data_IF_988142130655
#
_entry.id   IF_988142130655
#
_cell.length_a   1.000
_cell.length_b   1.000
_cell.length_c   1.000
_cell.angle_alpha   90.00
_cell.angle_beta   90.00
_cell.angle_gamma   90.00
#
_symmetry.space_group_name_H-M   'P 1'
#
loop_
_entity.id
_entity.type
_entity.pdbx_description
1 polymer ?
#
# COMPACT_ATOMS: atom_id res chain seq x y z
N UNK A 1 13.57 -15.03 13.36
CA UNK A 1 13.10 -15.71 12.00
C UNK A 1 14.11 -16.35 11.43
N UNK A 2 12.72 -17.52 11.09
CA UNK A 2 13.89 -18.78 10.07
C UNK A 2 14.40 -17.83 8.97
N UNK A 3 15.88 -17.74 8.43
CA UNK A 3 16.24 -17.39 6.98
C UNK A 3 15.16 -17.91 5.69
N UNK A 4 14.90 -17.20 5.13
CA UNK A 4 13.88 -17.13 4.19
C UNK A 4 14.63 -18.00 2.81
N UNK A 5 13.81 -19.53 2.30
CA UNK A 5 14.82 -20.26 1.58
C UNK A 5 14.95 -19.70 0.39
N UNK A 6 16.33 -19.99 0.16
CA UNK A 6 17.20 -18.95 -0.85
C UNK A 6 17.02 -18.77 -2.25
N UNK A 7 15.84 -17.69 -3.03
CA UNK A 7 15.06 -17.70 -4.56
C UNK A 7 16.02 -17.38 -5.01
N UNK A 8 15.75 -18.21 -6.04
CA UNK A 8 17.26 -18.58 -7.49
C UNK A 8 16.54 -18.63 -8.43
N UNK A 9 15.30 -18.05 -8.58
CA UNK A 9 14.59 -17.57 -9.49
C UNK A 9 14.87 -16.30 -10.01
N UNK A 10 14.45 -15.61 -11.36
CA UNK A 10 14.94 -14.38 -11.46
C UNK A 10 13.85 -13.37 -10.69
N UNK A 11 14.20 -12.11 -10.57
CA UNK A 11 12.85 -11.38 -9.95
C UNK A 11 11.30 -11.18 -11.46
N UNK A 12 9.73 -11.38 -10.82
CA UNK A 12 9.08 -11.21 -11.89
C UNK A 12 9.58 -9.71 -12.03
N UNK A 13 9.29 -9.62 -14.23
CA UNK A 13 9.23 -8.43 -14.91
C UNK A 13 8.23 -7.79 -14.04
N UNK A 14 8.57 -6.39 -13.41
CA UNK A 14 6.78 -5.26 -13.25
C UNK A 14 7.10 -4.68 -14.78
N UNK A 15 5.50 -4.29 -15.20
CA UNK A 15 6.09 -3.62 -16.66
C UNK A 15 6.18 -1.88 -15.74
N UNK A 16 7.11 -1.34 -16.72
CA UNK A 16 7.05 0.30 -16.47
C UNK A 16 5.98 0.94 -17.09
N UNK A 17 5.49 1.66 -16.19
CA UNK A 17 3.75 2.50 -16.82
C UNK A 17 4.49 3.83 -17.43
N UNK A 18 3.78 4.64 -18.12
CA UNK A 18 4.23 6.04 -18.54
C UNK A 18 2.96 6.62 -17.91
N UNK A 19 3.24 7.79 -17.07
CA UNK A 19 2.47 8.76 -16.17
C UNK A 19 1.20 9.33 -16.66
N UNK A 20 1.24 9.62 -18.32
CA UNK A 20 0.45 10.04 -18.97
C UNK A 20 -0.81 8.82 -19.66
N UNK A 21 -0.09 8.06 -18.99
CA UNK A 21 -1.38 6.91 -18.93
C UNK A 21 -1.99 6.11 -17.52
N UNK A 22 -1.81 6.70 -16.69
CA UNK A 22 -2.15 7.04 -15.06
C UNK A 22 -3.15 8.32 -14.77
N UNK A 23 -4.50 7.71 -14.19
CA UNK A 23 -5.99 8.95 -13.69
C UNK A 23 -5.35 8.65 -13.11
N UNK A 24 -5.48 10.36 -12.60
CA UNK A 24 -5.96 10.51 -11.19
C UNK A 24 -7.40 10.11 -10.82
N UNK A 25 -8.10 10.05 -11.65
CA UNK A 25 -9.89 10.20 -11.37
C UNK A 25 -10.40 8.34 -11.61
N UNK A 26 -10.68 7.67 -10.31
CA UNK A 26 -10.84 6.30 -10.19
C UNK A 26 -12.47 6.89 -11.08
N UNK A 27 -12.70 5.51 -11.84
CA UNK A 27 -14.46 5.61 -12.22
C UNK A 27 -14.86 4.71 -10.94
N UNK A 28 -16.53 5.27 -10.83
CA UNK A 28 -17.28 4.22 -9.11
C UNK A 28 -17.99 3.62 -9.82
N UNK A 29 -17.79 3.02 -10.70
CA UNK A 29 -18.69 1.65 -11.67
C UNK A 29 -18.96 0.54 -10.94
N UNK A 30 -20.10 -0.14 -11.12
CA UNK A 30 -20.11 -1.43 -10.54
C UNK A 30 -19.23 -2.55 -11.54
N UNK A 31 -18.38 -3.78 -10.84
CA UNK A 31 -18.20 -4.99 -11.52
C UNK A 31 -16.42 -4.31 -11.94
N UNK A 32 -15.70 -3.09 -11.34
CA UNK A 32 -14.51 -3.18 -11.56
C UNK A 32 -13.87 -4.47 -11.20
N UNK A 33 -12.97 -4.32 -11.64
CA UNK A 33 -11.14 -5.63 -11.06
C UNK A 33 -10.09 -5.40 -11.02
N UNK A 34 -9.20 -5.09 -10.30
CA UNK A 34 -7.73 -5.04 -10.23
C UNK A 34 -7.19 -6.24 -11.05
N UNK A 35 -6.85 -6.25 -12.38
CA UNK A 35 -6.31 -6.59 -13.79
C UNK A 35 -4.71 -6.74 -13.77
N UNK A 36 -3.96 -5.85 -13.60
CA UNK A 36 -2.52 -6.10 -13.27
C UNK A 36 -1.80 -5.16 -12.30
N UNK A 37 -0.90 -4.52 -12.41
CA UNK A 37 -0.39 -3.94 -11.46
C UNK A 37 1.16 -3.56 -12.61
N UNK A 38 2.03 -2.12 -12.15
CA UNK A 38 2.83 -1.63 -12.71
C UNK A 38 3.66 -0.54 -11.87
N UNK A 39 4.80 0.07 -12.52
CA UNK A 39 5.81 0.91 -11.34
C UNK A 39 5.65 2.11 -13.04
N UNK A 40 5.51 3.70 -12.22
CA UNK A 40 6.46 4.58 -12.91
C UNK A 40 7.99 4.38 -12.60
N UNK A 41 8.28 5.54 -13.56
CA UNK A 41 9.77 5.52 -13.16
C UNK A 41 10.38 6.08 -11.98
N UNK A 42 9.61 6.76 -11.54
CA UNK A 42 9.72 7.52 -9.75
C UNK A 42 9.79 6.61 -8.82
N UNK A 43 9.30 5.35 -9.69
CA UNK A 43 8.76 3.69 -8.29
C UNK A 43 7.80 3.93 -7.67
N UNK A 44 6.85 4.81 -7.89
CA UNK A 44 5.35 4.65 -7.44
C UNK A 44 4.61 4.01 -8.10
N UNK A 45 3.80 2.63 -7.31
CA UNK A 45 3.16 1.53 -7.86
C UNK A 45 1.87 2.03 -8.84
N UNK A 46 1.00 1.57 -9.09
CA UNK A 46 -0.16 1.82 -10.26
C UNK A 46 -0.28 0.51 -10.61
N UNK A 47 -2.08 0.38 -10.32
CA UNK A 47 -2.89 -0.97 -10.77
C UNK A 47 -3.60 -0.88 -11.49
N UNK A 48 -3.80 -1.80 -12.49
CA UNK A 48 -4.76 -1.47 -13.81
C UNK A 48 -5.84 -2.09 -13.24
N UNK A 49 -6.81 -1.22 -13.31
CA UNK A 49 -8.26 -1.35 -13.35
C UNK A 49 -8.87 -1.26 -15.04
N UNK A 50 -10.01 -3.02 -14.44
CA UNK A 50 -11.09 -2.86 -15.69
C UNK A 50 -12.00 -3.38 -15.44
N UNK A 51 -13.19 -3.04 -16.69
CA UNK A 51 -14.46 -3.51 -16.65
C UNK A 51 -14.48 -4.46 -17.59
N UNK A 52 -15.28 -5.61 -17.52
CA UNK A 52 -15.58 -6.39 -18.60
C UNK A 52 -17.19 -5.99 -19.10
N UNK A 53 -17.59 -5.71 -20.39
CA UNK A 53 -18.52 -5.07 -20.81
C UNK A 53 -20.00 -6.11 -20.60
N UNK A 54 -20.92 -5.42 -20.00
CA UNK A 54 -22.04 -6.75 -19.31
C UNK A 54 -23.04 -6.37 -20.62
N UNK A 55 -23.22 -7.92 -21.60
CA UNK A 55 -24.47 -7.80 -22.08
C UNK A 55 -25.82 -7.53 -21.71
N UNK A 56 -26.15 -6.51 -20.81
CA UNK A 56 -27.30 -6.53 -19.79
C UNK A 56 -28.18 -5.06 -20.31
N UNK A 57 -29.66 -5.42 -20.59
CA UNK A 57 -29.44 -4.28 -21.49
C UNK A 57 -30.19 -3.17 -20.47
N UNK A 58 -30.03 -2.81 -19.58
CA UNK A 58 -30.58 -1.87 -18.25
C UNK A 58 -29.04 -0.67 -18.37
N UNK A 59 -27.50 -0.18 -18.81
CA UNK A 59 -26.57 0.26 -18.75
C UNK A 59 -26.13 -0.22 -20.03
N UNK A 60 -26.30 0.58 -20.53
CA UNK A 60 -25.00 0.53 -21.86
C UNK A 60 -23.53 1.09 -21.50
N UNK A 61 -22.75 -0.03 -20.37
CA UNK A 61 -21.56 0.78 -19.91
C UNK A 61 -20.45 0.31 -20.76
N UNK A 62 -19.37 0.98 -21.60
CA UNK A 62 -18.56 0.42 -22.51
C UNK A 62 -17.28 -0.26 -21.78
N UNK A 63 -16.94 -1.45 -21.73
CA UNK A 63 -15.72 -1.64 -21.52
C UNK A 63 -14.59 -0.74 -21.15
N UNK A 64 -13.81 -0.56 -20.45
CA UNK A 64 -12.91 -0.14 -19.75
C UNK A 64 -11.37 0.01 -19.46
N UNK A 65 -10.32 0.43 -19.31
CA UNK A 65 -8.73 0.06 -19.44
C UNK A 65 -8.30 1.41 -18.20
N UNK A 66 -8.13 0.90 -17.31
CA UNK A 66 -6.95 2.27 -16.85
C UNK A 66 -6.48 2.13 -15.81
N UNK A 67 -5.00 2.82 -15.52
CA UNK A 67 -4.10 2.59 -14.97
C UNK A 67 -4.59 3.57 -13.91
N UNK A 68 -4.22 3.36 -12.74
CA UNK A 68 -4.33 4.42 -11.34
C UNK A 68 -3.26 3.99 -9.95
N UNK A 69 -3.09 5.17 -9.36
CA UNK A 69 -1.89 4.79 -8.35
C UNK A 69 -2.47 3.94 -7.29
N UNK A 70 -1.96 3.35 -7.04
CA UNK A 70 -2.11 2.14 -5.64
C UNK A 70 -2.76 2.77 -4.46
N UNK A 71 -2.24 3.62 -4.05
CA UNK A 71 -3.05 4.68 -2.94
C UNK A 71 -4.03 5.22 -3.08
N UNK A 72 -4.07 5.90 -4.58
CA UNK A 72 -5.82 6.38 -4.79
C UNK A 72 -7.37 4.54 -4.32
N UNK A 73 -6.98 3.71 -5.54
CA UNK A 73 -7.42 2.88 -5.05
C UNK A 73 -7.55 2.44 -3.67
N UNK A 74 -6.56 1.84 -2.87
CA UNK A 74 -6.49 1.68 -1.59
C UNK A 74 -7.70 2.37 -0.76
N UNK A 75 -7.56 4.23 -0.52
CA UNK A 75 -8.30 4.95 -0.16
C UNK A 75 -9.50 4.62 -0.32
N UNK A 76 -9.97 4.25 -1.63
CA UNK A 76 -11.51 4.31 -2.27
C UNK A 76 -11.89 2.60 -1.63
N UNK A 77 -11.27 1.49 -1.68
CA UNK A 77 -11.48 0.22 -1.87
C UNK A 77 -10.29 -0.55 -2.00
N UNK A 78 -9.55 -0.34 -0.63
CA UNK A 78 -8.30 -1.25 0.24
C UNK A 78 -8.86 -2.70 0.10
N UNK A 79 -9.90 -3.29 0.27
CA UNK A 79 -9.76 -4.84 0.46
C UNK A 79 -10.04 -5.37 -1.14
N UNK A 80 -10.47 -4.71 -1.96
CA UNK A 80 -10.15 -4.85 -3.65
C UNK A 80 -8.59 -5.10 -3.55
N UNK A 81 -7.42 -4.10 -3.46
CA UNK A 81 -6.16 -3.65 -3.23
C UNK A 81 -5.73 -5.52 -2.43
N UNK A 82 -5.94 -5.47 -1.10
CA UNK A 82 -5.40 -6.43 -0.25
C UNK A 82 -5.11 -8.23 -0.97
N UNK A 83 -6.87 -8.48 -1.48
CA UNK A 83 -7.41 -9.12 -2.36
C UNK A 83 -6.29 -9.38 -3.19
N UNK A 84 -6.28 -8.75 -4.15
CA UNK A 84 -5.56 -8.64 -5.34
C UNK A 84 -3.49 -9.20 -4.71
N UNK A 85 -3.26 -8.35 -3.92
CA UNK A 85 -2.17 -8.91 -3.76
C UNK A 85 -1.79 -10.33 -2.91
N UNK A 86 -2.83 -10.31 -2.10
CA UNK A 86 -2.57 -11.93 -1.51
C UNK A 86 -3.39 -13.07 -2.23
N UNK A 87 -3.61 -12.80 -3.60
CA UNK A 87 -4.12 -13.61 -4.28
C UNK A 87 -3.13 -13.91 -5.48
N UNK A 88 -2.27 -13.31 -5.70
CA UNK A 88 -1.14 -13.71 -6.67
C UNK A 88 0.46 -14.09 -5.75
N UNK A 89 1.02 -15.10 -6.88
CA UNK A 89 1.97 -15.95 -6.12
C UNK A 89 3.34 -15.44 -5.24
N UNK A 90 3.25 -15.56 -4.01
CA UNK A 90 4.53 -14.46 -3.27
C UNK A 90 3.93 -12.84 -3.22
N UNK A 91 2.85 -12.93 -3.21
CA UNK A 91 2.20 -11.65 -2.79
C UNK A 91 2.93 -10.26 -3.39
N UNK A 92 2.38 -9.18 -2.57
CA UNK A 92 3.17 -8.07 -2.58
C UNK A 92 4.55 -7.89 -3.15
N UNK A 93 5.29 -8.10 -2.42
CA UNK A 93 6.64 -8.06 -2.03
C UNK A 93 7.25 -9.19 -3.29
N UNK A 94 7.42 -9.87 -3.41
CA UNK A 94 7.72 -10.77 -4.54
C UNK A 94 7.24 -10.02 -5.55
N UNK A 95 6.02 -10.30 -6.04
CA UNK A 95 5.44 -9.27 -7.44
C UNK A 95 6.28 -7.85 -7.76
N UNK A 96 6.63 -6.95 -6.76
CA UNK A 96 7.45 -5.93 -6.95
C UNK A 96 8.80 -6.33 -6.73
N UNK A 97 8.98 -7.68 -6.62
CA UNK A 97 10.99 -7.85 -6.83
C UNK A 97 11.45 -7.37 -5.19
N UNK A 98 10.87 -7.51 -4.08
CA UNK A 98 11.37 -7.05 -2.70
C UNK A 98 12.10 -8.05 -1.93
N UNK A 99 11.60 -9.24 -2.62
CA UNK A 99 12.02 -10.46 -1.75
C UNK A 99 13.41 -10.50 -2.50
N UNK A 100 13.70 -10.27 -3.78
CA UNK A 100 14.92 -10.59 -4.50
C UNK A 100 15.71 -9.60 -4.01
N UNK A 101 15.13 -8.18 -3.57
CA UNK A 101 16.39 -6.89 -3.38
C UNK A 101 17.25 -7.21 -1.82
N UNK A 102 15.90 -7.87 -1.20
CA UNK A 102 16.96 -8.39 0.02
C UNK A 102 17.33 -9.94 -0.11
N UNK A 103 16.93 -10.80 -0.58
CA UNK A 103 18.21 -11.94 -1.02
C UNK A 103 18.95 -10.81 -1.56
N UNK A 104 19.28 -10.37 -2.22
CA UNK A 104 20.58 -9.52 -2.92
C UNK A 104 21.49 -9.01 -1.94
N UNK A 105 20.67 -8.52 -1.00
CA UNK A 105 21.56 -8.00 0.20
C UNK A 105 21.99 -8.16 0.78
N UNK A 106 21.84 -9.43 1.52
CA UNK A 106 21.60 -10.73 2.42
C UNK A 106 22.87 -11.19 1.98
N UNK A 107 23.16 -11.87 0.48
CA UNK A 107 24.16 -12.25 -0.51
C UNK A 107 25.19 -11.09 -0.27
N UNK A 108 25.09 -10.06 -0.31
CA UNK A 108 26.09 -9.12 -0.03
C UNK A 108 26.57 -8.93 1.34
N UNK A 109 26.45 -9.20 1.90
CA UNK A 109 26.83 -8.87 3.98
C UNK A 109 25.69 -7.34 4.15
N UNK A 110 25.00 -7.33 2.91
CA UNK A 110 24.27 -5.69 4.08
C UNK A 110 22.77 -6.54 4.82
N UNK A 111 22.66 -5.62 5.33
CA UNK A 111 20.75 -5.54 5.80
C UNK A 111 20.25 -5.78 4.60
N UNK A 112 19.10 -7.01 5.40
CA UNK A 112 18.00 -6.85 4.41
C UNK A 112 17.31 -5.98 3.64
N UNK A 113 17.17 -4.73 4.19
CA UNK A 113 16.52 -3.77 3.97
C UNK A 113 17.22 -2.31 3.49
N UNK A 114 18.51 -2.70 2.84
CA UNK A 114 19.68 -1.68 2.44
C UNK A 114 19.17 -1.13 1.36
N UNK A 115 18.79 0.15 1.12
CA UNK A 115 18.40 1.05 -0.20
C UNK A 115 17.30 0.14 -0.46
N UNK A 116 15.80 -0.44 0.38
CA UNK A 116 14.57 -0.69 -0.15
C UNK A 116 13.96 0.77 0.54
N UNK A 117 13.72 1.50 -0.48
CA UNK A 117 12.54 2.52 -0.44
C UNK A 117 10.79 1.31 0.07
N UNK A 118 10.38 1.82 1.48
CA UNK A 118 8.82 1.41 1.71
C UNK A 118 7.73 2.41 0.97
N UNK A 119 7.09 2.29 0.27
CA UNK A 119 5.68 2.69 0.31
C UNK A 119 5.04 2.79 1.26
N UNK A 120 4.58 4.20 2.02
CA UNK A 120 3.94 4.37 3.00
C UNK A 120 2.48 4.75 2.59
N UNK A 121 1.41 4.26 2.46
CA UNK A 121 -0.25 4.45 2.59
C UNK A 121 -0.44 5.83 3.34
N UNK A 122 -0.64 5.67 4.87
CA UNK A 122 -0.71 6.48 5.91
C UNK A 122 -0.10 6.55 6.79
N UNK A 123 -0.16 7.47 7.93
CA UNK A 123 0.81 7.64 9.16
C UNK A 123 -0.36 7.95 10.01
N UNK A 124 -1.12 6.90 10.67
CA UNK A 124 -2.34 6.64 11.67
C UNK A 124 -2.03 7.23 13.16
N UNK A 125 -1.07 6.99 13.35
CA UNK A 125 -1.20 7.03 15.12
C UNK A 125 0.28 7.80 15.56
N UNK A 126 0.39 8.00 16.81
CA UNK A 126 2.05 8.43 17.52
C UNK A 126 1.72 8.25 18.84
N UNK A 127 3.29 8.00 19.27
CA UNK A 127 3.30 7.49 20.70
C UNK A 127 4.56 8.15 20.88
N UNK A 128 4.88 8.28 22.44
CA UNK A 128 6.06 8.53 22.69
C UNK A 128 6.48 7.38 23.80
N UNK A 129 7.79 6.72 22.97
CA UNK A 129 8.38 5.49 23.61
C UNK A 129 9.97 5.60 24.09
N UNK A 130 10.36 5.68 24.91
CA UNK A 130 11.53 5.84 25.39
C UNK A 130 12.41 7.51 25.17
N UNK A 131 11.41 8.06 25.22
CA UNK A 131 12.18 9.52 24.76
C UNK A 131 12.04 9.81 22.96
N UNK A 132 11.81 9.02 22.50
CA UNK A 132 11.78 8.94 21.26
C UNK A 132 10.36 8.82 20.54
N UNK A 133 10.03 9.71 19.57
CA UNK A 133 8.61 9.78 18.78
C UNK A 133 8.22 8.81 17.66
N UNK A 134 7.29 7.52 18.19
CA UNK A 134 7.24 6.72 17.50
C UNK A 134 6.00 7.15 16.49
N UNK A 135 5.64 6.08 15.07
CA UNK A 135 4.67 6.55 14.99
C UNK A 135 4.06 5.46 14.01
N UNK A 136 2.51 5.29 13.97
CA UNK A 136 2.21 4.06 13.19
C UNK A 136 2.02 4.59 11.98
N UNK A 137 3.03 3.34 10.85
CA UNK A 137 2.81 3.68 9.52
C UNK A 137 1.88 2.46 8.65
N UNK A 138 1.07 2.87 8.25
CA UNK A 138 -0.06 1.88 6.96
C UNK A 138 0.49 2.02 6.04
N UNK A 139 1.12 0.73 5.53
CA UNK A 139 1.96 0.16 4.13
C UNK A 139 0.97 0.44 2.79
N UNK A 140 1.54 0.83 1.84
CA UNK A 140 0.48 0.47 1.14
C UNK A 140 0.61 -0.89 0.51
N UNK A 141 -0.51 -1.43 0.01
CA UNK A 141 -0.82 -2.80 0.07
C UNK A 141 -0.59 -4.03 0.98
N UNK A 142 -0.86 -3.30 1.93
CA UNK A 142 -0.73 -3.90 2.68
C UNK A 142 -1.93 -4.35 4.19
N UNK A 143 -2.81 -4.82 4.54
CA UNK A 143 -4.03 -4.71 5.82
C UNK A 143 -3.56 -4.16 6.71
N UNK A 144 -4.34 -3.34 7.34
CA UNK A 144 -3.91 -2.45 8.82
C UNK A 144 -3.46 -3.28 9.55
N UNK A 145 -3.55 -4.00 10.09
CA UNK A 145 -3.15 -5.37 11.46
C UNK A 145 -1.28 -5.12 10.55
N UNK A 146 -0.76 -4.82 9.69
CA UNK A 146 0.14 -5.07 9.45
C UNK A 146 0.76 -3.85 9.21
N UNK A 147 0.50 -2.92 10.09
CA UNK A 147 0.58 -1.46 10.28
C UNK A 147 2.12 -1.44 11.52
N UNK A 148 3.28 -0.78 11.19
CA UNK A 148 4.46 -0.85 11.84
C UNK A 148 4.74 0.11 12.59
N UNK A 149 5.24 0.41 13.78
CA UNK A 149 5.54 1.51 14.43
C UNK A 149 6.93 1.82 14.10
N UNK A 150 7.15 3.17 13.48
CA UNK A 150 8.64 3.36 12.96
C UNK A 150 9.13 4.71 13.89
N UNK A 151 9.83 4.98 13.92
CA UNK A 151 10.79 5.83 14.30
C UNK A 151 10.48 7.44 13.84
N UNK A 152 9.60 8.26 14.28
CA UNK A 152 9.42 9.89 13.67
C UNK A 152 10.80 10.44 12.59
N UNK A 153 12.47 9.70 13.44
CA UNK A 153 13.18 10.38 12.91
C UNK A 153 13.50 9.68 11.33
N UNK A 154 13.30 8.37 11.35
CA UNK A 154 13.78 7.38 10.48
C UNK A 154 12.63 7.58 9.22
N UNK A 155 11.23 7.77 10.03
CA UNK A 155 10.13 8.20 8.74
C UNK A 155 10.54 10.10 8.06
N UNK A 156 10.94 11.12 8.87
CA UNK A 156 11.43 12.10 8.53
C UNK A 156 12.60 11.87 7.01
N UNK A 157 13.68 10.98 7.61
CA UNK A 157 14.35 10.83 6.50
C UNK A 157 14.06 10.17 4.83
N UNK A 158 13.17 8.87 5.28
CA UNK A 158 12.22 8.59 3.97
C UNK A 158 11.27 9.43 3.39
N UNK A 159 10.30 9.98 4.32
CA UNK A 159 9.32 11.00 3.74
C UNK A 159 9.05 11.49 4.57
N UNK A 160 9.64 12.82 4.40
CA UNK A 160 9.23 13.91 5.43
C UNK A 160 8.05 14.67 5.34
N UNK A 161 7.21 14.44 3.89
CA UNK A 161 6.24 14.87 3.50
C UNK A 161 5.06 14.22 4.62
N UNK A 162 5.47 12.89 4.45
CA UNK A 162 4.08 12.16 4.89
C UNK A 162 4.06 12.44 6.25
N UNK A 163 5.26 12.71 7.02
CA UNK A 163 5.47 13.21 8.38
C UNK A 163 4.82 14.75 8.49
N UNK A 164 4.99 15.68 7.75
CA UNK A 164 4.60 16.83 8.15
C UNK A 164 3.11 16.81 7.68
N UNK A 165 2.28 16.15 6.39
CA UNK A 165 1.21 15.89 6.26
C UNK A 165 0.30 15.87 7.58
N UNK A 166 0.98 14.32 8.31
CA UNK A 166 0.30 13.55 9.84
C UNK A 166 0.30 15.24 10.90
N UNK A 167 1.52 15.52 11.05
CA UNK A 167 1.58 16.85 11.95
C UNK A 167 0.55 17.71 11.71
N UNK A 168 0.33 18.42 10.48
CA UNK A 168 -0.29 19.21 10.27
C UNK A 168 -2.07 18.69 10.17
N UNK A 169 -2.11 18.00 9.87
CA UNK A 169 -3.49 17.12 10.46
C UNK A 169 -3.90 16.52 11.78
N UNK A 170 -3.29 16.16 12.62
CA UNK A 170 -2.94 15.90 13.99
C UNK A 170 -2.88 17.21 14.98
N UNK A 171 -2.51 18.56 14.62
CA UNK A 171 -2.93 19.46 15.12
C UNK A 171 -3.75 20.13 14.52
N UNK A 172 -4.74 20.26 13.55
CA UNK A 172 -5.82 20.53 13.26
C UNK A 172 -6.68 20.88 14.34
N UNK A 173 -7.16 22.08 15.14
CA UNK A 173 -7.92 22.58 16.10
C UNK A 173 -9.38 21.80 15.33
N UNK A 174 -9.64 22.15 14.57
CA UNK A 174 -11.19 21.18 14.00
C UNK A 174 -11.15 19.89 13.65
N UNK A 175 -10.51 19.37 13.46
CA UNK A 175 -10.36 17.98 13.71
C UNK A 175 -11.56 16.85 14.30
N UNK A 176 -12.43 16.68 13.74
CA UNK A 176 -13.11 15.58 14.79
C UNK A 176 -12.95 14.10 14.62
N UNK A 177 -12.16 13.66 15.58
CA UNK A 177 -12.02 11.81 15.71
C UNK A 177 -13.32 11.43 15.67
N UNK A 178 -13.37 10.26 14.56
CA UNK A 178 -14.19 9.41 14.58
C UNK A 178 -14.36 8.41 15.77
N UNK A 179 -15.38 8.42 16.60
CA UNK A 179 -15.57 7.89 17.96
C UNK A 179 -15.13 6.06 17.93
N UNK A 180 -14.25 5.52 18.00
CA UNK A 180 -13.80 4.36 18.51
C UNK A 180 -14.92 3.52 19.19
N UNK A 181 -15.71 2.77 18.43
CA UNK A 181 -16.69 1.90 19.14
C UNK A 181 -16.52 1.16 20.45
N UNK A 182 -16.57 1.07 21.76
CA UNK A 182 -16.07 0.66 22.68
C UNK A 182 -16.82 -1.19 22.41
N UNK A 183 -16.08 -2.07 21.98
CA UNK A 183 -17.05 -3.17 22.05
C UNK A 183 -17.13 -3.69 23.83
N UNK A 184 -18.21 -3.19 23.98
CA UNK A 184 -18.79 -3.64 25.42
C UNK A 184 -18.85 -5.46 25.87
N UNK A 185 -17.79 -5.45 25.96
CA UNK A 185 -18.04 -6.94 26.85
C UNK A 185 -19.31 -6.87 27.68
N UNK A 186 -20.27 -7.53 27.15
CA UNK A 186 -21.53 -7.55 28.95
C UNK A 186 -20.93 -8.95 29.41
N UNK A 187 -19.94 -9.08 30.55
CA UNK A 187 -20.19 -10.08 31.70
C UNK A 187 -21.88 -9.86 32.04
N UNK A 188 -22.32 -11.56 32.10
CA UNK A 188 -23.50 -11.84 32.54
C UNK A 188 -22.98 -12.84 33.32
N UNK A 189 -23.07 -12.84 34.82
CA UNK A 189 -22.99 -13.87 35.75
C UNK A 189 -23.59 -15.33 35.61
#
# INVERSE_FOLDING_TARGET
MEPHPPITEPAPKVQLVRRSLVSDEIPLVLGMSIADHGRLHDGETVLKLTRQGNNSNIYNDEPFMVWVPEHALQDLDAEAVYEYWENLPGGRDYQLGYMHKWAANLRSGRDEQHNVKWEIFKIRDCRLRGGEMDMLVHWQGYREEESSWIAERDLAQQAPEAVAFFWKQHNDPTRVEPKKKIQGSLSRG
#
